data_IF_691509290804
#
_entry.id   IF_691509290804
#
_cell.length_a   1.000
_cell.length_b   1.000
_cell.length_c   1.000
_cell.angle_alpha   90.00
_cell.angle_beta   90.00
_cell.angle_gamma   90.00
#
_symmetry.space_group_name_H-M   'P 1'
#
loop_
_entity.id
_entity.type
_entity.pdbx_description
1 polymer ?
#
# COMPACT_ATOMS: atom_id res chain seq x y z
N UNK A 1 -26.79 60.63 -4.51
CA UNK A 1 -25.81 60.31 -3.66
C UNK A 1 -26.11 58.64 -4.10
N UNK A 2 -25.72 58.26 -4.86
CA UNK A 2 -25.90 56.69 -5.07
C UNK A 2 -24.60 55.74 -4.12
N UNK A 3 -25.22 55.27 -2.92
CA UNK A 3 -24.10 54.50 -2.38
C UNK A 3 -24.30 53.25 -2.79
N UNK A 4 -22.51 53.05 -3.31
CA UNK A 4 -22.41 51.60 -3.25
C UNK A 4 -22.11 50.81 -2.24
N UNK A 5 -22.65 49.99 -1.82
CA UNK A 5 -22.22 49.05 -1.46
C UNK A 5 -21.31 47.56 -1.54
N UNK A 6 -20.07 48.00 -1.20
CA UNK A 6 -19.11 46.38 -1.54
C UNK A 6 -19.30 45.40 -0.54
N UNK A 7 -19.99 44.25 -1.10
CA UNK A 7 -19.65 42.85 -0.30
C UNK A 7 -18.70 42.30 -0.95
N UNK A 8 -17.85 42.49 0.36
CA UNK A 8 -16.62 41.85 -0.24
C UNK A 8 -16.69 40.02 0.51
N UNK A 9 -17.26 38.84 -0.25
CA UNK A 9 -17.01 37.83 -0.33
C UNK A 9 -15.44 37.15 0.51
N UNK A 10 -15.07 36.89 1.42
CA UNK A 10 -14.30 35.91 2.08
C UNK A 10 -14.49 34.29 1.52
N UNK A 11 -13.95 33.95 0.66
CA UNK A 11 -13.90 32.52 0.34
C UNK A 11 -12.80 32.15 1.34
N UNK A 12 -13.19 31.67 2.19
CA UNK A 12 -12.40 30.47 3.17
C UNK A 12 -12.33 29.14 2.76
N UNK A 13 -10.75 29.24 1.97
CA UNK A 13 -10.06 28.15 1.51
C UNK A 13 -9.68 27.12 2.70
N UNK A 14 -10.78 26.19 2.95
CA UNK A 14 -10.33 24.79 3.89
C UNK A 14 -9.24 24.17 3.46
N UNK A 15 -7.78 24.45 4.29
CA UNK A 15 -7.00 23.89 4.04
C UNK A 15 -7.17 22.77 4.39
N UNK A 16 -7.55 21.62 4.11
CA UNK A 16 -7.86 20.51 3.89
C UNK A 16 -6.35 19.83 4.78
N UNK A 17 -6.18 19.38 6.27
CA UNK A 17 -5.37 19.03 6.83
C UNK A 17 -4.78 17.35 5.75
N UNK A 18 -3.74 17.77 5.57
CA UNK A 18 -3.21 17.17 4.09
C UNK A 18 -2.46 15.97 5.02
N UNK A 19 -2.40 14.81 5.80
CA UNK A 19 -2.14 14.04 6.91
C UNK A 19 -0.75 13.35 5.73
N UNK A 20 0.66 13.31 6.34
CA UNK A 20 1.43 12.34 5.48
C UNK A 20 0.98 11.51 5.17
N UNK A 21 1.26 11.60 3.26
CA UNK A 21 0.43 10.67 2.52
C UNK A 21 1.39 9.16 2.90
N UNK A 22 0.76 7.83 2.78
CA UNK A 22 0.94 6.78 3.04
C UNK A 22 1.81 6.57 2.31
N UNK A 23 3.11 5.87 2.88
CA UNK A 23 4.72 5.09 2.88
C UNK A 23 4.59 3.76 3.24
N UNK A 24 4.42 2.44 2.24
CA UNK A 24 4.74 1.22 2.63
C UNK A 24 6.13 1.26 3.02
N UNK A 25 7.00 -0.03 3.06
CA UNK A 25 7.87 -0.15 3.85
C UNK A 25 8.33 -1.29 2.38
N UNK A 26 9.68 -0.27 1.88
CA UNK A 26 10.34 -2.12 0.98
C UNK A 26 10.83 -3.39 1.62
N UNK A 27 10.44 -4.22 1.79
CA UNK A 27 10.71 -5.99 2.48
C UNK A 27 12.05 -5.91 2.25
N UNK A 28 13.10 -5.83 3.27
CA UNK A 28 14.71 -6.24 3.01
C UNK A 28 14.74 -7.70 2.43
N UNK A 29 13.98 -8.38 3.11
CA UNK A 29 13.97 -10.02 2.48
C UNK A 29 13.14 -11.04 2.35
N UNK A 30 12.10 -11.55 1.59
CA UNK A 30 11.57 -12.31 0.76
C UNK A 30 12.01 -13.31 0.63
N UNK A 31 11.56 -13.97 1.44
CA UNK A 31 11.96 -15.47 1.61
C UNK A 31 10.69 -16.57 1.49
N UNK A 32 10.54 -17.77 0.53
CA UNK A 32 9.84 -18.64 0.26
C UNK A 32 8.99 -19.18 1.91
N UNK A 33 8.23 -19.03 2.02
CA UNK A 33 7.59 -19.81 2.92
C UNK A 33 7.64 -19.08 4.52
N UNK A 34 8.46 -18.18 4.48
CA UNK A 34 8.95 -17.54 5.52
C UNK A 34 8.34 -16.64 5.78
N UNK A 35 7.53 -15.94 7.61
CA UNK A 35 6.95 -14.99 7.73
C UNK A 35 7.92 -13.34 7.69
N UNK A 36 6.96 -12.59 7.05
CA UNK A 36 8.04 -11.41 7.33
C UNK A 36 6.44 -10.21 7.43
N UNK A 37 7.20 -8.89 7.92
CA UNK A 37 6.16 -8.20 8.41
C UNK A 37 6.28 -7.30 7.66
N UNK A 38 4.88 -6.56 7.03
CA UNK A 38 4.73 -5.34 6.33
C UNK A 38 4.68 -4.50 6.84
N UNK A 39 5.10 -2.91 6.99
CA UNK A 39 4.48 -1.75 7.87
C UNK A 39 4.37 -0.78 6.72
N UNK A 40 3.13 0.28 7.10
CA UNK A 40 3.14 1.48 6.63
C UNK A 40 3.21 2.71 7.29
N UNK A 41 3.39 3.53 7.42
CA UNK A 41 2.96 4.83 7.98
C UNK A 41 2.48 5.82 6.80
N UNK A 42 1.72 6.94 7.20
CA UNK A 42 1.13 8.09 7.04
C UNK A 42 -0.35 8.13 6.77
N UNK A 43 -1.08 8.19 5.94
CA UNK A 43 -2.14 8.09 5.24
C UNK A 43 -3.97 7.93 6.04
N UNK A 44 -4.49 7.61 5.48
CA UNK A 44 -6.04 7.71 6.70
C UNK A 44 -6.55 6.25 6.45
N UNK A 45 -6.69 5.41 7.25
CA UNK A 45 -7.63 4.38 7.29
C UNK A 45 -8.78 4.29 7.30
N UNK A 46 -9.56 3.47 6.30
CA UNK A 46 -8.73 2.11 6.29
C UNK A 46 -7.71 2.30 4.90
N UNK A 47 -7.00 1.15 4.83
CA UNK A 47 -5.87 1.27 4.13
C UNK A 47 -6.23 -0.29 3.24
N UNK A 48 -5.96 -0.55 1.98
CA UNK A 48 -5.79 -1.87 0.91
C UNK A 48 -4.58 -1.73 0.98
N UNK A 49 -3.62 -3.12 0.69
CA UNK A 49 -2.34 -3.45 0.76
C UNK A 49 -2.50 -4.61 -0.35
N UNK A 50 -1.51 -4.36 -1.79
CA UNK A 50 -1.47 -5.47 -1.69
C UNK A 50 0.07 -5.92 -2.72
N UNK A 51 0.38 -6.99 -3.22
CA UNK A 51 1.50 -6.95 -3.81
C UNK A 51 1.32 -7.27 -5.60
N UNK A 52 1.84 -6.33 -6.15
CA UNK A 52 1.64 -6.20 -7.42
C UNK A 52 2.95 -7.18 -8.08
N UNK A 53 3.12 -7.45 -9.42
CA UNK A 53 4.26 -7.61 -10.51
C UNK A 53 5.24 -6.81 -10.09
N UNK A 54 6.67 -6.56 -10.00
CA UNK A 54 7.60 -5.96 -9.49
C UNK A 54 7.68 -4.70 -10.58
N UNK A 55 7.31 -3.87 -10.68
CA UNK A 55 7.59 -2.55 -11.73
C UNK A 55 6.56 -2.23 -12.62
N UNK A 56 5.74 -2.99 -12.26
CA UNK A 56 4.01 -2.85 -12.75
C UNK A 56 3.06 -1.51 -12.08
N UNK A 57 3.03 -0.71 -11.30
CA UNK A 57 2.01 0.11 -10.86
C UNK A 57 0.83 -0.07 -11.67
N UNK A 58 -0.31 -0.91 -10.50
CA UNK A 58 -1.66 -0.67 -11.21
C UNK A 58 -2.00 -1.40 -11.79
N UNK A 59 -0.93 -3.12 -11.97
CA UNK A 59 -0.59 -4.16 -12.51
C UNK A 59 -2.01 -5.00 -11.26
N UNK A 60 -2.43 -6.18 -12.00
CA UNK A 60 -3.14 -6.98 -11.43
C UNK A 60 -2.67 -8.02 -10.17
N UNK A 61 -3.25 -7.41 -9.08
CA UNK A 61 -2.39 -8.37 -7.80
C UNK A 61 -2.14 -9.59 -7.85
N UNK A 62 -1.04 -10.10 -7.60
CA UNK A 62 -0.42 -11.27 -6.99
C UNK A 62 -1.10 -11.91 -5.86
N UNK A 63 -0.79 -11.11 -4.91
CA UNK A 63 -1.65 -11.16 -3.41
C UNK A 63 -2.55 -9.81 -2.89
N UNK A 64 -3.53 -10.01 -2.78
CA UNK A 64 -4.27 -8.59 -1.93
C UNK A 64 -4.74 -9.37 -0.65
N UNK A 65 -4.31 -8.50 0.35
CA UNK A 65 -4.88 -8.28 1.85
C UNK A 65 -6.01 -7.64 1.89
N UNK A 66 -6.84 -7.14 1.46
CA UNK A 66 -8.09 -6.27 1.53
C UNK A 66 -7.95 -5.28 2.62
N UNK A 67 -8.85 -4.97 2.52
CA UNK A 67 -8.79 -3.67 3.65
C UNK A 67 -8.32 -3.66 5.43
N UNK A 68 -7.34 -3.07 5.76
CA UNK A 68 -6.33 -3.42 6.60
C UNK A 68 -6.75 -2.03 7.44
N UNK A 69 -6.79 -1.72 8.90
CA UNK A 69 -6.94 -0.75 9.59
C UNK A 69 -6.21 -0.27 10.61
N UNK A 70 -5.03 -1.30 10.65
CA UNK A 70 -3.51 -1.48 11.70
C UNK A 70 -2.70 -0.77 10.43
N UNK A 71 -1.71 -0.34 10.73
CA UNK A 71 -0.62 -0.11 9.87
C UNK A 71 0.42 -0.89 9.53
N UNK A 72 0.16 -2.15 9.91
CA UNK A 72 1.28 -3.36 9.83
C UNK A 72 0.41 -4.75 9.45
N UNK A 73 0.86 -5.63 8.83
CA UNK A 73 0.35 -6.91 8.67
C UNK A 73 1.83 -7.99 8.83
N UNK A 74 1.42 -9.08 8.91
CA UNK A 74 2.53 -10.39 8.81
C UNK A 74 2.24 -11.09 7.87
N UNK A 75 2.69 -11.47 6.87
CA UNK A 75 2.37 -12.28 5.38
C UNK A 75 3.49 -13.46 5.66
N UNK A 76 3.29 -14.62 5.96
CA UNK A 76 3.71 -15.79 5.36
C UNK A 76 4.27 -15.85 3.78
N UNK A 77 5.21 -15.66 3.36
CA UNK A 77 5.81 -15.63 1.59
C UNK A 77 4.96 -16.67 1.08
N UNK A 78 3.71 -16.22 0.52
CA UNK A 78 3.19 -17.47 -0.29
C UNK A 78 3.31 -17.52 -2.03
N UNK A 79 4.60 -16.68 -2.38
CA UNK A 79 4.79 -16.66 -3.85
C UNK A 79 5.94 -17.42 -3.95
N UNK A 80 6.08 -18.18 -5.13
CA UNK A 80 6.89 -18.79 -5.71
C UNK A 80 8.56 -18.14 -5.41
N UNK A 81 9.72 -18.61 -5.30
CA UNK A 81 10.97 -18.46 -5.58
C UNK A 81 11.37 -17.96 -7.34
N UNK A 82 11.90 -16.00 -6.95
CA UNK A 82 11.75 -15.68 -8.35
C UNK A 82 10.67 -14.54 -9.15
N UNK A 83 9.53 -14.85 -8.26
CA UNK A 83 8.67 -13.87 -8.27
C UNK A 83 9.31 -12.18 -8.01
N UNK A 84 8.63 -11.48 -8.84
CA UNK A 84 9.39 -10.40 -8.71
C UNK A 84 7.93 -9.12 -8.09
N UNK A 85 7.97 -8.87 -7.01
CA UNK A 85 6.81 -8.11 -6.82
C UNK A 85 7.86 -6.57 -6.09
N UNK A 86 6.29 -5.85 -6.37
CA UNK A 86 6.65 -4.45 -5.52
C UNK A 86 4.78 -4.40 -4.48
N UNK A 87 5.43 -4.05 -2.90
CA UNK A 87 4.11 -3.63 -2.31
C UNK A 87 3.58 -2.42 -2.82
N UNK A 88 2.01 -2.47 -2.76
CA UNK A 88 1.30 -1.35 -2.80
C UNK A 88 0.39 -1.02 -1.20
N UNK A 89 0.32 0.43 -1.35
CA UNK A 89 -0.35 0.76 -0.03
C UNK A 89 -1.64 1.79 -0.80
N UNK A 90 -2.89 1.57 -0.53
CA UNK A 90 -3.40 2.77 -0.49
C UNK A 90 -4.72 2.81 0.30
N UNK A 91 -4.87 4.30 0.71
CA UNK A 91 -5.73 4.87 1.70
C UNK A 91 -6.97 5.66 1.59
N UNK A 92 -7.31 5.71 2.73
CA UNK A 92 -9.15 5.88 2.40
C UNK A 92 -9.68 7.02 1.51
N UNK A 93 -8.59 7.81 1.15
CA UNK A 93 -8.42 9.23 0.38
C UNK A 93 -8.16 8.85 -0.66
N UNK A 94 -7.58 7.56 -1.77
CA UNK A 94 -7.00 7.44 -2.72
C UNK A 94 -5.72 7.60 -3.00
N UNK A 95 -5.22 8.04 -1.90
CA UNK A 95 -3.93 8.32 -2.02
C UNK A 95 -2.71 6.84 -2.11
N UNK A 96 -1.79 6.40 -2.81
CA UNK A 96 -1.33 5.17 -3.11
C UNK A 96 0.13 5.75 -2.93
N UNK A 97 0.70 4.42 -2.59
CA UNK A 97 2.37 4.62 -2.56
C UNK A 97 2.98 2.87 -2.96
N UNK A 98 3.99 2.88 -3.51
CA UNK A 98 4.77 1.77 -4.29
C UNK A 98 5.91 1.37 -3.52
N UNK A 99 6.27 0.19 -3.07
CA UNK A 99 7.57 0.10 -2.54
C UNK A 99 8.99 -0.37 -3.77
N UNK A 100 9.80 -0.35 -3.83
CA UNK A 100 10.39 -0.90 -4.86
C UNK A 100 10.67 -2.30 -5.16
N UNK A 101 10.75 -2.60 -6.35
CA UNK A 101 10.76 -4.27 -6.66
C UNK A 101 11.80 -5.18 -5.92
N UNK A 102 11.34 -6.09 -5.58
CA UNK A 102 12.24 -6.94 -5.04
C UNK A 102 11.68 -8.76 -5.23
N UNK A 103 12.87 -9.60 -5.28
CA UNK A 103 12.45 -10.52 -5.69
C UNK A 103 12.10 -11.64 -4.65
N UNK A 104 11.31 -12.56 -4.68
CA UNK A 104 11.33 -14.02 -3.71
C UNK A 104 12.35 -14.79 -3.89
N UNK A 105 13.25 -14.84 -2.53
CA UNK A 105 14.14 -15.65 -2.41
C UNK A 105 13.74 -17.23 -2.20
N UNK A 106 14.57 -18.02 -2.50
CA UNK A 106 14.15 -19.60 -2.31
C UNK A 106 14.34 -20.10 -0.64
N UNK A 107 13.54 -20.38 -0.21
CA UNK A 107 12.85 -20.85 1.03
C UNK A 107 13.52 -22.21 1.62
N UNK A 108 13.59 -23.18 2.29
CA UNK A 108 13.58 -24.34 3.26
C UNK A 108 12.68 -25.60 2.37
N UNK A 109 11.63 -25.06 2.41
CA UNK A 109 10.35 -25.50 1.76
C UNK A 109 9.09 -24.78 0.67
N UNK A 110 8.17 -25.50 0.27
CA UNK A 110 7.04 -25.19 -0.65
C UNK A 110 5.64 -24.82 -0.08
N UNK A 111 5.51 -25.49 1.04
CA UNK A 111 4.39 -25.72 2.06
C UNK A 111 3.20 -24.57 2.46
N UNK A 112 3.58 -23.85 1.77
CA UNK A 112 2.93 -22.03 1.89
C UNK A 112 1.97 -21.84 0.69
N UNK A 113 2.96 -22.76 -0.43
CA UNK A 113 2.54 -22.62 -1.62
C UNK A 113 0.72 -23.36 -2.04
N UNK A 114 0.88 -24.45 -1.63
CA UNK A 114 -0.30 -25.67 -1.82
C UNK A 114 -1.46 -24.87 -1.59
N UNK A 115 -1.56 -23.69 -0.54
CA UNK A 115 -2.38 -23.21 -0.28
C UNK A 115 -3.08 -21.80 -1.39
N UNK A 116 -2.26 -21.63 -2.03
CA UNK A 116 -2.50 -20.47 -3.12
C UNK A 116 -3.08 -20.95 -4.38
N UNK A 117 -3.41 -22.37 -5.01
CA UNK A 117 -4.20 -22.37 -5.48
C UNK A 117 -5.91 -22.43 -5.21
N UNK A 118 -6.68 -21.47 -5.08
CA UNK A 118 -8.08 -21.61 -5.46
C UNK A 118 -7.94 -19.94 -5.19
#
# INVERSE_FOLDING_TARGET
MKSAVLAATIFALGVAAQGAEPQINTPTSLVQCQPIKITWTGGKPPYWVSALPGGEPGGVPLKDWGQQTGTELTWTVDLPAGTSISMQVKDSNGAINYAQAVSVRAGSDTKCLDGASR
#
